data_IF_562552047957
#
_entry.id   IF_562552047957
#
_cell.length_a   1.000
_cell.length_b   1.000
_cell.length_c   1.000
_cell.angle_alpha   90.00
_cell.angle_beta   90.00
_cell.angle_gamma   90.00
#
_symmetry.space_group_name_H-M   'P 1'
#
loop_
_entity.id
_entity.type
_entity.pdbx_description
1 polymer ?
#
# COMPACT_ATOMS: atom_id res chain seq x y z
N UNK A 1 -19.23 2.80 13.85
CA UNK A 1 -18.06 2.80 13.39
C UNK A 1 -17.57 3.41 12.06
N UNK A 2 -17.17 4.23 12.34
CA UNK A 2 -16.10 4.88 11.35
C UNK A 2 -15.35 3.36 10.53
N UNK A 3 -15.39 3.54 9.02
CA UNK A 3 -14.84 2.95 7.94
C UNK A 3 -13.33 3.31 7.88
N UNK A 4 -12.38 2.94 8.59
CA UNK A 4 -10.68 2.99 8.24
C UNK A 4 -10.08 3.39 6.74
N UNK A 5 -9.51 4.36 6.46
CA UNK A 5 -8.71 4.60 5.33
C UNK A 5 -7.55 3.37 5.01
N UNK A 6 -7.46 2.19 3.97
CA UNK A 6 -6.95 1.21 4.18
C UNK A 6 -5.37 1.84 2.85
N UNK A 7 -4.43 1.27 2.85
CA UNK A 7 -3.46 1.95 2.16
C UNK A 7 -2.33 0.54 2.34
N UNK A 8 -1.98 0.17 0.89
CA UNK A 8 -0.45 -0.67 0.08
C UNK A 8 0.30 0.12 -0.18
N UNK A 9 1.09 -0.02 -0.64
CA UNK A 9 2.89 0.15 -1.35
C UNK A 9 3.49 -0.68 -2.06
N UNK A 10 3.97 -1.21 -2.97
CA UNK A 10 4.46 -1.84 -4.02
C UNK A 10 5.57 -0.80 -4.54
N UNK A 11 6.92 -1.24 -4.79
CA UNK A 11 7.83 -0.84 -4.72
C UNK A 11 9.33 -1.18 -5.13
N UNK A 12 10.39 -0.69 -5.48
CA UNK A 12 12.03 -1.31 -5.28
C UNK A 12 12.48 -0.01 -4.27
N UNK A 13 13.62 -1.20 -3.85
CA UNK A 13 14.94 -0.86 -3.26
C UNK A 13 16.10 -0.05 -4.03
N UNK A 14 16.33 0.79 -4.09
CA UNK A 14 17.73 1.26 -4.81
C UNK A 14 18.19 2.29 -3.79
N UNK A 15 19.56 2.29 -3.64
CA UNK A 15 20.70 2.48 -2.82
C UNK A 15 20.18 2.43 -1.35
N UNK A 16 19.75 1.40 -0.90
CA UNK A 16 19.08 1.09 0.54
C UNK A 16 17.71 2.02 0.67
N UNK A 17 17.31 2.31 -0.30
CA UNK A 17 16.58 2.96 0.14
C UNK A 17 14.58 2.86 -0.47
N UNK A 18 13.86 2.47 -0.27
CA UNK A 18 12.51 1.89 -0.86
C UNK A 18 12.08 3.89 -1.65
N UNK A 19 11.60 3.16 -3.01
CA UNK A 19 11.31 4.01 -4.21
C UNK A 19 9.84 3.43 -4.23
N UNK A 20 8.65 4.47 -4.06
CA UNK A 20 6.82 3.81 -4.16
C UNK A 20 7.25 4.01 -6.06
N UNK A 21 6.64 2.58 -6.42
CA UNK A 21 5.91 2.53 -7.86
C UNK A 21 4.31 2.27 -8.00
N UNK A 22 3.64 1.64 -6.93
CA UNK A 22 2.69 1.31 -6.90
C UNK A 22 1.91 1.93 -5.74
N UNK A 23 0.98 2.84 -5.38
CA UNK A 23 0.13 3.32 -4.17
C UNK A 23 -1.21 2.59 -4.41
N UNK A 24 -1.97 1.74 -3.56
CA UNK A 24 -3.19 2.23 -3.49
C UNK A 24 -3.46 2.95 -2.29
N UNK A 25 -5.22 3.30 -1.99
CA UNK A 25 -5.70 4.21 -1.10
C UNK A 25 -7.28 3.27 -1.10
N UNK A 26 -7.76 3.19 -0.46
CA UNK A 26 -8.91 2.51 -0.13
C UNK A 26 -10.18 3.50 1.10
N UNK A 27 -10.19 4.91 1.11
CA UNK A 27 -10.74 5.52 1.93
C UNK A 27 -12.48 5.12 2.65
N UNK A 28 -12.27 5.13 3.73
CA UNK A 28 -14.21 4.54 4.05
C UNK A 28 -14.78 3.39 3.76
N UNK A 29 -13.47 2.59 2.55
CA UNK A 29 -14.28 1.52 2.02
C UNK A 29 -14.58 1.54 0.64
N UNK A 30 -14.73 2.87 -0.13
CA UNK A 30 -15.47 3.17 -0.94
C UNK A 30 -15.18 4.07 -2.07
N UNK A 31 -13.66 5.04 -1.48
CA UNK A 31 -13.26 6.08 -2.33
C UNK A 31 -12.10 5.37 -2.66
N UNK A 32 -11.88 4.89 -3.94
CA UNK A 32 -10.46 3.96 -4.33
C UNK A 32 -10.01 5.18 -5.26
N UNK A 33 -8.47 4.96 -4.63
CA UNK A 33 -7.14 5.77 -5.21
C UNK A 33 -5.95 4.80 -5.73
N UNK A 34 -5.79 4.60 -6.74
CA UNK A 34 -4.41 3.65 -7.48
C UNK A 34 -3.78 4.82 -8.42
N UNK A 35 -2.47 4.44 -7.97
CA UNK A 35 -1.41 5.25 -9.02
C UNK A 35 -0.39 4.23 -9.08
N UNK A 36 0.46 3.94 -10.20
CA UNK A 36 1.49 3.73 -10.82
C UNK A 36 1.94 4.91 -11.35
N UNK A 37 3.68 4.81 -10.34
CA UNK A 37 4.08 6.13 -11.05
C UNK A 37 5.44 5.65 -11.67
N UNK A 38 6.42 6.65 -12.29
CA UNK A 38 7.38 6.36 -13.44
C UNK A 38 8.60 6.47 -12.19
N UNK A 39 9.76 5.70 -12.42
CA UNK A 39 11.05 6.21 -12.00
C UNK A 39 11.08 7.24 -11.78
N UNK A 40 11.44 7.52 -10.55
CA UNK A 40 12.90 9.03 -10.49
C UNK A 40 13.79 8.82 -11.03
N UNK A 41 14.58 7.86 -11.60
CA UNK A 41 16.09 7.88 -12.37
C UNK A 41 15.80 6.82 -13.20
N UNK A 42 16.11 6.87 -14.50
CA UNK A 42 16.80 5.87 -15.97
C UNK A 42 16.84 4.31 -15.02
N UNK A 43 16.65 2.93 -15.58
CA UNK A 43 17.23 2.09 -15.33
C UNK A 43 18.78 2.25 -15.43
N UNK A 44 19.84 2.71 -16.84
CA UNK A 44 20.89 2.82 -17.08
C UNK A 44 21.94 3.57 -15.52
N UNK A 45 21.41 4.20 -15.38
CA UNK A 45 21.62 4.85 -13.89
C UNK A 45 22.04 3.85 -12.34
N UNK A 46 20.92 3.31 -11.93
CA UNK A 46 20.88 1.86 -11.51
C UNK A 46 22.73 1.40 -11.47
N UNK A 47 23.07 1.04 -10.15
CA UNK A 47 23.83 0.23 -9.88
C UNK A 47 23.97 -1.56 -10.35
N UNK A 48 25.25 -1.83 -10.46
CA UNK A 48 24.54 -3.36 -10.65
C UNK A 48 24.02 -4.21 -9.64
N UNK A 49 24.01 -3.27 -8.12
CA UNK A 49 23.18 -4.48 -7.23
C UNK A 49 21.57 -3.86 -7.33
N UNK A 50 21.59 -3.13 -7.05
CA UNK A 50 20.18 -2.23 -7.77
C UNK A 50 19.52 -2.49 -8.74
N UNK A 51 20.06 -3.02 -9.89
CA UNK A 51 19.37 -3.46 -10.93
C UNK A 51 19.47 -5.36 -11.25
N UNK A 52 20.04 -5.72 -10.13
CA UNK A 52 19.54 -7.74 -9.47
C UNK A 52 18.64 -7.49 -8.75
N UNK A 53 18.45 -6.81 -7.62
CA UNK A 53 17.55 -6.04 -6.96
C UNK A 53 16.10 -6.04 -7.70
N UNK A 54 15.92 -5.31 -8.40
CA UNK A 54 14.47 -4.58 -8.77
C UNK A 54 14.24 -5.69 -10.20
N UNK A 55 15.27 -6.28 -10.46
CA UNK A 55 15.07 -7.12 -11.58
C UNK A 55 14.33 -8.78 -10.51
N UNK A 56 14.69 -8.80 -9.75
CA UNK A 56 14.08 -9.84 -9.19
C UNK A 56 12.58 -9.56 -8.36
N UNK A 57 12.75 -8.70 -8.03
CA UNK A 57 11.65 -7.92 -7.45
C UNK A 57 10.49 -7.94 -8.58
N UNK A 58 10.70 -7.43 -9.65
CA UNK A 58 9.89 -7.65 -10.85
C UNK A 58 9.51 -9.23 -11.67
N UNK A 59 10.57 -10.05 -11.80
CA UNK A 59 10.29 -11.60 -11.70
C UNK A 59 9.33 -12.16 -10.73
N UNK A 60 9.68 -11.80 -9.33
CA UNK A 60 10.00 -12.46 -8.37
C UNK A 60 8.66 -12.50 -7.27
N UNK A 61 8.11 -10.84 -7.26
CA UNK A 61 7.70 -10.27 -5.87
C UNK A 61 6.17 -9.72 -6.48
N UNK A 62 6.52 -8.31 -7.14
CA UNK A 62 5.49 -7.70 -7.37
C UNK A 62 5.17 -7.62 -9.13
N UNK A 63 5.82 -8.26 -9.79
CA UNK A 63 5.93 -7.80 -11.69
C UNK A 63 5.77 -6.84 -11.99
N UNK A 64 5.69 -5.72 -11.03
CA UNK A 64 6.39 -4.21 -12.04
C UNK A 64 7.57 -4.24 -12.84
N UNK A 65 7.33 -3.59 -13.67
CA UNK A 65 8.73 -3.45 -14.46
C UNK A 65 9.69 -1.94 -14.17
N UNK A 66 10.83 -2.19 -14.02
CA UNK A 66 11.16 -0.82 -13.78
C UNK A 66 10.13 0.43 -14.90
N UNK A 67 10.52 0.24 -16.20
CA UNK A 67 9.85 1.39 -16.54
C UNK A 67 7.95 1.56 -16.64
N UNK A 68 7.33 1.17 -15.75
CA UNK A 68 5.73 0.89 -15.87
C UNK A 68 5.46 2.06 -15.20
N UNK A 69 4.66 2.80 -15.42
CA UNK A 69 3.71 3.93 -14.86
C UNK A 69 3.39 5.00 -15.74
N UNK A 70 2.50 5.76 -15.49
CA UNK A 70 1.81 6.68 -16.13
C UNK A 70 1.99 7.82 -15.41
N UNK A 71 2.42 8.07 -14.11
CA UNK A 71 1.95 8.95 -13.24
C UNK A 71 3.82 9.77 -13.25
N UNK A 72 4.47 10.81 -12.89
CA UNK A 72 5.64 11.38 -12.76
C UNK A 72 5.79 11.23 -11.30
N UNK A 73 6.57 10.20 -11.07
CA UNK A 73 7.56 10.36 -9.50
C UNK A 73 7.80 11.85 -9.10
N UNK A 74 7.75 13.27 -9.98
CA UNK A 74 7.45 14.06 -9.29
C UNK A 74 6.15 14.64 -8.26
N UNK A 75 5.49 13.53 -8.96
CA UNK A 75 4.08 14.26 -8.28
C UNK A 75 3.69 13.12 -6.99
N UNK A 76 4.47 12.35 -7.29
CA UNK A 76 3.99 11.11 -5.72
C UNK A 76 3.89 11.75 -4.23
N UNK A 77 4.66 12.32 -3.90
CA UNK A 77 4.42 12.98 -2.45
C UNK A 77 3.28 13.66 -2.41
N UNK A 78 3.11 14.97 -3.76
CA UNK A 78 1.97 15.27 -3.64
C UNK A 78 0.33 14.66 -3.69
N UNK A 79 0.81 13.41 -4.33
CA UNK A 79 -0.81 12.91 -4.72
C UNK A 79 -0.73 11.61 -3.60
N UNK A 80 -0.14 11.20 -3.15
CA UNK A 80 0.25 10.16 -2.03
C UNK A 80 -0.31 10.69 -0.74
N UNK A 81 -0.14 12.17 -0.31
CA UNK A 81 -0.67 13.10 1.02
C UNK A 81 -2.25 13.25 0.31
N UNK A 82 -2.73 13.58 -0.63
CA UNK A 82 -4.10 13.99 -0.34
C UNK A 82 -4.43 12.60 -1.04
N UNK A 83 -4.31 11.48 -1.14
CA UNK A 83 -4.83 9.94 -1.37
C UNK A 83 -4.92 9.78 0.21
N UNK A 84 -3.96 10.18 1.43
CA UNK A 84 -4.26 9.21 2.47
C UNK A 84 -4.53 10.07 3.21
N UNK A 85 -4.37 11.84 3.33
CA UNK A 85 -4.82 12.60 3.83
C UNK A 85 -6.53 12.77 4.03
N UNK A 86 -7.04 12.58 5.65
CA UNK A 86 -8.43 12.51 5.94
C UNK A 86 -8.23 12.94 7.69
N UNK A 87 -9.32 13.80 7.86
CA UNK A 87 -9.56 14.10 9.12
C UNK A 87 -10.20 13.09 10.08
N UNK A 88 -9.56 12.68 11.25
CA UNK A 88 -10.53 12.11 12.57
C UNK A 88 -10.89 10.35 12.05
N UNK A 89 -9.97 10.00 10.99
CA UNK A 89 -10.10 8.56 10.65
C UNK A 89 -8.44 7.77 10.81
N UNK A 90 -8.38 6.75 11.08
CA UNK A 90 -7.54 6.08 11.08
C UNK A 90 -6.96 5.32 9.70
N UNK A 91 -5.98 5.74 9.23
CA UNK A 91 -5.08 5.07 8.15
C UNK A 91 -4.39 3.58 8.62
N UNK A 92 -4.92 2.10 8.36
CA UNK A 92 -4.22 1.15 8.24
C UNK A 92 -3.31 1.32 7.13
N UNK A 93 -2.23 0.84 7.75
CA UNK A 93 -1.14 0.05 6.65
C UNK A 93 -0.62 -1.42 6.94
N UNK A 94 -0.43 -2.26 6.15
CA UNK A 94 0.22 -3.66 6.71
C UNK A 94 1.81 -3.98 6.50
N UNK A 95 2.32 -3.89 7.93
CA UNK A 95 3.92 -4.00 7.77
C UNK A 95 4.30 -2.73 8.61
N UNK A 96 5.57 -2.39 9.56
CA UNK A 96 6.02 -1.33 10.22
C UNK A 96 6.94 -0.99 9.29
N UNK A 97 7.19 -1.25 8.00
CA UNK A 97 8.61 -0.76 7.06
C UNK A 97 7.71 0.29 5.81
N UNK A 98 6.55 -0.53 5.81
CA UNK A 98 5.33 0.94 4.55
C UNK A 98 5.13 1.51 5.84
N UNK A 99 4.49 1.90 6.87
CA UNK A 99 4.09 2.63 7.69
C UNK A 99 5.21 3.60 7.98
N UNK A 100 6.32 2.91 8.47
CA UNK A 100 7.47 4.14 8.41
C UNK A 100 7.61 4.96 7.33
N UNK A 101 7.50 4.23 5.90
CA UNK A 101 7.76 4.90 4.68
C UNK A 101 6.97 6.60 4.87
N UNK A 102 5.77 5.87 4.74
CA UNK A 102 4.46 6.76 4.64
C UNK A 102 4.32 7.48 5.89
N UNK A 103 4.68 7.66 7.10
CA UNK A 103 5.01 8.59 8.25
C UNK A 103 6.24 9.70 7.49
N UNK A 104 6.87 9.12 7.05
CA UNK A 104 8.60 9.83 6.68
C UNK A 104 8.27 10.48 5.30
N UNK A 105 7.45 10.45 4.25
CA UNK A 105 6.72 11.05 3.13
C UNK A 105 5.98 12.54 3.55
N UNK A 106 5.04 12.51 4.26
CA UNK A 106 4.62 13.48 5.20
C UNK A 106 5.30 14.33 5.91
N UNK A 107 4.47 15.54 5.38
CA UNK A 107 5.38 16.89 6.67
C UNK A 107 4.74 16.68 7.90
N UNK A 108 5.83 17.83 9.05
CA UNK A 108 5.65 17.52 10.17
C UNK A 108 3.71 18.06 10.83
N UNK A 109 3.29 19.20 10.18
CA UNK A 109 2.02 19.49 10.17
C UNK A 109 0.62 18.52 9.67
N UNK A 110 1.11 17.83 8.98
CA UNK A 110 0.23 16.67 8.42
C UNK A 110 0.16 15.91 9.40
N UNK A 111 1.54 14.86 9.80
CA UNK A 111 1.57 13.90 10.62
C UNK A 111 0.95 14.15 11.74
N UNK A 112 0.92 15.23 12.51
CA UNK A 112 -0.02 15.62 13.67
C UNK A 112 -1.49 15.39 13.44
N UNK A 113 -2.03 15.73 12.68
CA UNK A 113 -3.10 15.35 12.26
C UNK A 113 -4.10 13.69 11.61
N UNK A 114 -2.65 12.84 11.63
CA UNK A 114 -2.91 11.76 10.92
C UNK A 114 -2.65 10.50 12.08
N UNK A 115 -3.21 9.67 12.30
CA UNK A 115 -3.30 8.64 13.01
C UNK A 115 -3.15 7.28 12.22
N UNK A 116 -1.78 6.98 11.51
CA UNK A 116 -1.48 5.70 10.83
C UNK A 116 -1.07 4.81 11.75
N UNK A 117 -1.51 3.58 11.70
CA UNK A 117 -1.83 2.54 12.68
C UNK A 117 -1.17 1.56 11.64
N UNK A 118 -0.22 0.86 12.25
CA UNK A 118 0.02 -0.72 11.06
C UNK A 118 -1.02 -2.11 11.88
N UNK A 119 -1.71 -2.79 10.96
CA UNK A 119 -2.60 -3.47 10.99
C UNK A 119 -1.86 -5.05 12.30
N UNK A 120 -0.88 -5.19 11.91
CA UNK A 120 -0.14 -6.26 12.58
C UNK A 120 0.28 -5.98 13.87
N UNK A 121 -0.04 -4.51 14.37
CA UNK A 121 0.15 -4.41 15.87
C UNK A 121 -1.12 -4.37 16.67
N UNK A 122 -2.13 -3.76 15.69
CA UNK A 122 -3.52 -4.29 16.23
C UNK A 122 -4.55 -5.13 16.21
N UNK A 123 -4.47 -5.97 15.42
CA UNK A 123 -4.71 -7.44 15.30
C UNK A 123 -3.39 -8.57 15.16
N UNK A 124 -3.07 -9.07 16.15
CA UNK A 124 -2.25 -9.76 16.54
C UNK A 124 -2.20 -11.56 15.63
N UNK A 125 -3.00 -11.85 14.84
CA UNK A 125 -4.07 -13.02 13.87
C UNK A 125 -4.24 -12.70 13.39
N UNK A 126 -3.32 -11.25 12.48
CA UNK A 126 -3.74 -11.04 11.15
C UNK A 126 -2.84 -11.37 10.16
N UNK A 127 -3.85 -12.58 9.24
CA UNK A 127 -2.70 -13.23 8.08
C UNK A 127 -2.11 -12.20 7.35
N UNK A 128 -0.70 -13.10 6.66
CA UNK A 128 -0.13 -12.92 5.89
C UNK A 128 -0.71 -12.08 4.76
N UNK A 129 -0.70 -11.00 3.94
CA UNK A 129 -1.29 -10.40 2.61
C UNK A 129 -1.53 -11.32 1.50
N UNK A 130 -0.53 -12.56 1.66
CA UNK A 130 -0.47 -14.02 0.84
C UNK A 130 -1.35 -14.90 0.73
N UNK A 131 -1.62 -15.15 2.38
CA UNK A 131 -2.65 -15.70 2.38
C UNK A 131 -4.32 -15.53 2.42
N UNK A 132 -4.34 -14.21 2.83
CA UNK A 132 -5.46 -13.00 2.70
C UNK A 132 -6.77 -13.86 1.15
N UNK A 133 -7.68 -13.78 1.61
CA UNK A 133 -8.20 -14.33 0.45
C UNK A 133 -8.36 -13.45 -0.64
N UNK A 134 -8.85 -13.93 -2.14
CA UNK A 134 -8.81 -13.26 -3.59
C UNK A 134 -10.25 -12.76 -4.08
N UNK A 135 -11.18 -13.36 -3.06
CA UNK A 135 -12.49 -13.32 -3.42
C UNK A 135 -13.18 -11.48 -3.32
N UNK A 136 -13.84 -11.44 -4.09
CA UNK A 136 -14.12 -10.22 -4.52
C UNK A 136 -13.45 -8.77 -4.57
N UNK A 137 -11.70 -8.83 -4.91
CA UNK A 137 -10.63 -8.09 -5.17
C UNK A 137 -10.65 -7.79 -6.35
N UNK A 138 -10.23 -6.54 -6.61
CA UNK A 138 -9.67 -6.17 -7.69
C UNK A 138 -8.08 -5.90 -7.86
N UNK A 139 -7.47 -6.16 -9.56
CA UNK A 139 -6.37 -6.25 -9.55
C UNK A 139 -6.26 -4.84 -10.64
N UNK A 140 -4.83 -4.18 -10.67
CA UNK A 140 -4.57 -3.55 -11.87
C UNK A 140 -3.53 -4.23 -12.67
N UNK A 141 -4.34 -4.42 -13.83
CA UNK A 141 -4.22 -5.10 -15.32
C UNK A 141 -2.76 -5.07 -16.09
N UNK A 142 -1.85 -4.54 -15.03
CA UNK A 142 -0.75 -4.33 -15.22
C UNK A 142 0.66 -5.55 -14.51
N UNK A 143 0.01 -6.27 -13.97
CA UNK A 143 1.11 -7.57 -13.27
C UNK A 143 0.14 -8.50 -12.30
N UNK A 144 0.89 -9.10 -12.48
CA UNK A 144 0.30 -11.11 -12.06
C UNK A 144 0.76 -11.52 -10.61
N UNK A 145 1.67 -10.95 -10.33
CA UNK A 145 1.52 -11.34 -8.16
C UNK A 145 1.30 -10.31 -7.39
N UNK A 146 2.19 -9.96 -6.44
CA UNK A 146 1.31 -8.51 -6.02
C UNK A 146 1.68 -7.09 -5.91
N UNK A 147 -0.11 -7.14 -6.13
CA UNK A 147 -0.65 -6.12 -6.61
C UNK A 147 -1.38 -4.86 -5.25
N UNK A 148 -0.53 -3.71 -4.81
CA UNK A 148 -1.16 -2.98 -4.20
C UNK A 148 -2.31 -2.84 -3.96
N UNK A 149 -3.30 -2.35 -5.33
CA UNK A 149 -4.90 -2.46 -5.45
C UNK A 149 -5.35 -3.77 -4.79
N UNK A 150 -5.03 -4.95 -5.36
CA UNK A 150 -5.29 -6.11 -4.70
C UNK A 150 -5.12 -6.18 -2.97
N UNK A 151 -4.38 -5.72 -2.66
CA UNK A 151 -3.51 -6.35 -1.25
C UNK A 151 -4.56 -5.13 -0.41
N UNK A 152 -4.87 -3.95 -0.56
CA UNK A 152 -6.09 -2.69 -0.07
C UNK A 152 -7.59 -3.65 0.16
N UNK A 153 -8.07 -4.05 -1.38
CA UNK A 153 -9.43 -4.86 -1.01
C UNK A 153 -9.05 -6.22 -0.09
N UNK A 154 -7.77 -6.94 -0.04
CA UNK A 154 -8.14 -7.84 0.72
C UNK A 154 -7.77 -7.61 2.08
N UNK A 155 -6.85 -6.76 2.76
CA UNK A 155 -6.76 -5.93 4.28
C UNK A 155 -8.19 -5.49 4.14
N UNK A 156 -9.29 -4.52 3.25
CA UNK A 156 -10.56 -4.39 3.65
C UNK A 156 -11.47 -5.29 3.84
N UNK A 157 -11.88 -6.38 2.88
CA UNK A 157 -12.45 -7.78 3.37
C UNK A 157 -12.17 -8.28 4.44
N UNK A 158 -11.20 -8.72 5.15
CA UNK A 158 -10.65 -9.23 5.93
C UNK A 158 -11.34 -8.15 7.38
N UNK A 159 -10.69 -6.93 7.21
CA UNK A 159 -10.87 -6.42 8.32
C UNK A 159 -12.60 -6.34 8.44
N UNK A 160 -13.44 -5.55 7.39
CA UNK A 160 -15.05 -6.15 7.24
C UNK A 160 -15.66 -7.44 8.42
N UNK A 161 -15.18 -8.34 8.02
CA UNK A 161 -15.18 -9.98 8.41
C UNK A 161 -15.14 -9.66 10.31
N UNK A 162 -13.63 -9.95 10.22
CA UNK A 162 -13.07 -9.29 11.78
C UNK A 162 -14.11 -8.22 12.64
N UNK A 163 -14.93 -7.17 11.88
CA UNK A 163 -15.48 -6.06 12.71
C UNK A 163 -16.58 -6.05 12.77
N UNK A 164 -16.99 -6.49 11.87
CA UNK A 164 -18.47 -6.52 11.32
C UNK A 164 -19.85 -7.93 11.02
N UNK A 165 -18.74 -9.12 10.46
CA UNK A 165 -19.43 -10.28 10.23
C UNK A 165 -18.95 -11.39 11.59
N UNK A 166 -17.96 -11.29 12.54
CA UNK A 166 -18.08 -12.20 13.41
C UNK A 166 -18.35 -11.83 14.37
N UNK A 167 -18.97 -10.46 14.81
CA UNK A 167 -19.75 -9.80 16.16
C UNK A 167 -20.84 -10.35 16.06
N UNK A 168 -21.74 -9.95 14.52
CA UNK A 168 -22.90 -10.92 15.01
C UNK A 168 -23.64 -12.10 14.95
N UNK A 169 -22.39 -13.20 15.14
CA UNK A 169 -22.25 -14.55 15.22
C UNK A 169 -22.40 -14.69 16.75
N UNK A 170 -21.93 -13.93 17.75
CA UNK A 170 -22.56 -13.88 19.20
C UNK A 170 -23.49 -13.26 19.87
N UNK A 171 -24.83 -13.01 18.97
CA UNK A 171 -25.85 -12.86 19.67
C UNK A 171 -26.58 -13.91 19.19
N UNK A 172 -26.71 -15.19 19.96
CA UNK A 172 -28.00 -15.58 20.28
C UNK A 172 -27.53 -16.57 21.70
#
# INVERSE_FOLDING_TARGET
>A
MLVPTFVDLQGFIVNNKFIVKELAVLKQGTVLTHYIFTNPVPWKFLTRSDRSCASWLSAYHHGLRWEDGMVPYSEAKRLITAAVFEDDTIVYVKGREKRTWLWNLLLDDERELMHIETLDAVYEDMESLTALDVANTIRCGQHIKICALQNVFKIYNWWLRENFLNKNTLTY
#
